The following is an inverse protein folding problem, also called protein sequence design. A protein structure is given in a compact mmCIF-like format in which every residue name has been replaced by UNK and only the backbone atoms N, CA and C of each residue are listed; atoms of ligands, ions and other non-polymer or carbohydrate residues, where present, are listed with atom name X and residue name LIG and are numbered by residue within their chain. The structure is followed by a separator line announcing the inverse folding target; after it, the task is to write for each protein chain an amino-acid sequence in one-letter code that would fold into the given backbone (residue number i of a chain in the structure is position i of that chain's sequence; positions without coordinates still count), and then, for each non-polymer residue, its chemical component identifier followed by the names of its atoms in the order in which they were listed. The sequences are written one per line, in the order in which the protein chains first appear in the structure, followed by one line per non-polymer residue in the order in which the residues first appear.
data_IF_829854053682
#
_entry.id   IF_829854053682
#
_cell.length_a   1.000
_cell.length_b   1.000
_cell.length_c   1.000
_cell.angle_alpha   90.00
_cell.angle_beta   90.00
_cell.angle_gamma   90.00
#
_symmetry.space_group_name_H-M   'P 1'
#
loop_
_entity.id
_entity.type
_entity.pdbx_description
1 polymer ?
#
# COMPACT_ATOMS: atom_id res chain seq x y z
N UNK A 1 5.65 3.45 -25.54
CA UNK A 1 3.94 3.29 -24.85
C UNK A 1 3.79 3.62 -23.34
N UNK A 2 3.13 4.57 -22.90
CA UNK A 2 2.74 4.95 -21.40
C UNK A 2 2.40 3.78 -20.69
N UNK A 3 2.72 3.30 -19.46
CA UNK A 3 1.99 2.58 -18.23
C UNK A 3 0.92 3.30 -17.99
N UNK A 4 -0.38 2.47 -17.97
CA UNK A 4 -1.80 2.73 -17.52
C UNK A 4 -1.66 3.88 -16.23
N UNK A 5 -2.27 4.58 -15.57
CA UNK A 5 -2.14 4.92 -14.25
C UNK A 5 -1.88 4.31 -13.58
N UNK A 6 -2.60 3.24 -13.43
CA UNK A 6 -2.81 2.16 -12.16
C UNK A 6 -2.56 0.64 -12.41
N UNK A 7 -0.89 0.32 -11.99
CA UNK A 7 -0.76 -1.00 -12.66
C UNK A 7 -1.31 -2.22 -11.52
N UNK A 8 -2.18 -3.14 -12.20
CA UNK A 8 -2.58 -4.26 -11.42
C UNK A 8 -2.24 -5.28 -11.31
N UNK A 9 -1.69 -6.32 -10.44
CA UNK A 9 -1.76 -7.17 -10.47
C UNK A 9 -2.40 -8.18 -8.78
N UNK A 10 -1.72 -9.52 -8.52
CA UNK A 10 -2.23 -10.28 -7.60
C UNK A 10 -0.83 -10.65 -6.98
N UNK A 11 -0.93 -10.66 -5.34
CA UNK A 11 0.01 -11.51 -4.49
C UNK A 11 -0.62 -12.96 -4.46
N UNK A 12 0.42 -13.76 -4.02
CA UNK A 12 -0.17 -15.14 -3.63
C UNK A 12 -1.20 -15.08 -2.21
N UNK A 13 -1.76 -16.02 -1.88
CA UNK A 13 -2.46 -16.19 -0.48
C UNK A 13 -1.32 -16.49 0.43
N UNK A 14 -0.41 -17.27 0.02
CA UNK A 14 0.50 -17.30 0.91
C UNK A 14 1.26 -16.07 2.03
N UNK A 15 1.48 -15.02 0.71
CA UNK A 15 2.19 -13.90 1.05
C UNK A 15 1.15 -12.85 2.30
N UNK A 16 -0.55 -13.15 1.61
CA UNK A 16 -1.23 -12.54 2.79
C UNK A 16 -1.06 -13.20 4.12
N UNK A 17 -0.96 -14.68 4.08
CA UNK A 17 -0.85 -14.96 5.40
C UNK A 17 0.23 -15.13 6.14
N UNK A 18 1.66 -14.56 5.20
CA UNK A 18 3.04 -14.48 6.07
C UNK A 18 2.33 -12.99 6.50
N UNK A 19 1.92 -12.08 5.60
CA UNK A 19 1.67 -10.41 5.97
C UNK A 19 0.77 -10.43 7.87
N UNK A 20 -0.43 -11.45 7.70
CA UNK A 20 -0.62 -11.34 9.00
C UNK A 20 -0.04 -12.16 10.04
N UNK A 21 0.87 -13.39 10.03
CA UNK A 21 1.76 -13.34 10.71
C UNK A 21 2.37 -12.62 11.24
N UNK A 22 3.28 -11.85 10.63
CA UNK A 22 4.37 -10.90 10.72
C UNK A 22 3.46 -9.81 11.45
N UNK A 23 2.14 -9.29 11.22
CA UNK A 23 1.60 -7.95 12.06
C UNK A 23 1.57 -8.87 13.25
N UNK A 24 0.87 -10.11 13.79
CA UNK A 24 0.72 -10.70 14.94
C UNK A 24 1.80 -10.58 15.98
N UNK A 25 3.12 -10.09 15.12
CA UNK A 25 4.34 -10.12 15.73
C UNK A 25 4.87 -8.75 16.19
N UNK A 26 4.20 -7.79 15.62
CA UNK A 26 4.27 -6.47 16.08
C UNK A 26 3.39 -5.84 17.48
N UNK A 27 4.26 -5.39 18.36
CA UNK A 27 3.47 -5.15 19.90
C UNK A 27 2.90 -3.38 19.96
N UNK A 28 3.50 -2.70 18.68
CA UNK A 28 3.02 -1.54 18.94
C UNK A 28 3.05 -1.34 17.14
N UNK A 29 2.07 0.47 17.45
CA UNK A 29 1.72 0.61 15.79
C UNK A 29 2.23 2.07 16.25
N UNK A 30 2.68 2.75 15.28
CA UNK A 30 2.95 4.11 15.35
C UNK A 30 1.88 5.24 14.50
N UNK A 31 1.31 6.27 14.60
CA UNK A 31 0.23 7.35 14.55
C UNK A 31 0.89 7.67 13.18
N UNK A 32 0.19 7.43 12.16
CA UNK A 32 0.45 8.04 11.17
C UNK A 32 0.66 9.54 11.11
N UNK A 33 1.78 9.93 10.60
CA UNK A 33 2.23 11.60 10.69
C UNK A 33 1.61 12.13 9.55
N UNK A 34 1.18 11.59 8.16
CA UNK A 34 1.06 11.64 6.76
C UNK A 34 -1.03 11.42 6.84
N UNK A 35 -1.24 10.81 7.29
CA UNK A 35 -2.69 10.51 7.44
C UNK A 35 -3.35 10.37 8.80
N UNK A 36 -4.16 11.13 9.18
CA UNK A 36 -4.93 11.16 10.73
C UNK A 36 -5.92 9.83 10.48
N UNK A 37 -5.81 9.02 11.72
CA UNK A 37 -7.38 8.36 11.63
C UNK A 37 -6.90 6.77 11.56
N UNK A 38 -5.12 6.38 11.44
CA UNK A 38 -4.50 5.39 10.78
C UNK A 38 -3.04 5.02 11.48
N UNK A 39 -3.14 3.82 11.81
CA UNK A 39 -1.51 3.40 12.64
C UNK A 39 -0.83 2.71 11.92
N UNK A 40 0.29 2.50 11.98
CA UNK A 40 1.42 2.08 10.93
C UNK A 40 2.27 1.19 11.53
N UNK A 41 3.09 0.20 11.12
CA UNK A 41 4.04 -0.32 11.80
C UNK A 41 5.41 0.53 11.29
N UNK A 42 6.33 -0.16 11.97
CA UNK A 42 7.99 0.50 11.48
C UNK A 42 8.07 -0.29 9.97
N UNK A 43 9.02 0.28 8.65
CA UNK A 43 9.58 -0.66 7.85
C UNK A 43 9.39 -2.17 7.97
N UNK A 44 8.92 -2.74 7.64
CA UNK A 44 9.21 -4.47 7.51
C UNK A 44 9.81 -4.92 6.39
N UNK A 45 10.30 -4.44 5.96
CA UNK A 45 10.65 -5.13 4.15
C UNK A 45 11.80 -5.46 4.46
N UNK A 46 12.60 -6.05 5.52
CA UNK A 46 13.90 -6.65 5.85
C UNK A 46 13.44 -7.98 6.13
N UNK A 47 12.02 -7.70 6.69
CA UNK A 47 11.43 -9.05 7.20
C UNK A 47 10.49 -9.75 5.74
N UNK A 48 10.62 -9.19 4.71
CA UNK A 48 9.92 -9.90 3.63
C UNK A 48 10.53 -10.97 2.58
N UNK A 49 10.79 -12.29 2.67
CA UNK A 49 11.55 -12.87 1.62
C UNK A 49 11.59 -12.35 0.50
N UNK A 50 13.22 -12.76 -0.18
CA UNK A 50 12.79 -12.50 -1.93
C UNK A 50 11.94 -12.76 -2.24
N UNK A 51 11.36 -13.76 -2.75
CA UNK A 51 10.12 -14.08 -3.23
C UNK A 51 8.69 -13.33 -3.16
N UNK A 52 8.57 -12.93 -2.32
CA UNK A 52 7.23 -11.91 -2.16
C UNK A 52 7.65 -10.77 -2.22
N UNK A 53 8.77 -10.37 -1.76
CA UNK A 53 9.53 -8.57 -2.80
C UNK A 53 9.12 -8.85 -4.07
N UNK A 54 9.90 -9.71 -4.68
CA UNK A 54 9.57 -10.21 -6.33
C UNK A 54 8.11 -9.88 -6.44
N UNK A 55 6.87 -10.83 -5.92
CA UNK A 55 5.85 -10.48 -5.83
C UNK A 55 4.99 -9.37 -5.69
N UNK A 56 5.51 -8.53 -4.95
CA UNK A 56 5.35 -7.40 -5.42
C UNK A 56 5.89 -6.19 -6.18
N UNK A 57 6.95 -6.33 -7.22
CA UNK A 57 7.36 -5.41 -8.20
C UNK A 57 7.09 -6.09 -9.41
N UNK A 58 6.69 -7.70 -9.42
CA UNK A 58 6.68 -8.10 -10.43
C UNK A 58 7.51 -7.81 -11.43
N UNK A 59 6.99 -7.57 -12.95
CA UNK A 59 7.51 -7.06 -14.37
C UNK A 59 7.36 -5.65 -14.57
N UNK A 60 6.62 -5.03 -13.68
CA UNK A 60 6.87 -3.37 -12.78
C UNK A 60 7.87 -2.94 -12.80
N UNK A 61 9.00 -3.35 -12.12
CA UNK A 61 9.74 -2.48 -12.06
C UNK A 61 11.43 -3.63 -11.63
N UNK A 62 12.18 -2.87 -11.86
CA UNK A 62 13.67 -3.91 -11.23
C UNK A 62 13.63 -4.16 -10.36
N UNK A 63 14.46 -5.72 -10.89
CA UNK A 63 14.28 -7.05 -9.75
C UNK A 63 15.01 -6.01 -7.80
N UNK A 64 16.39 -5.37 -8.05
CA UNK A 64 16.71 -4.63 -7.29
C UNK A 64 16.37 -3.19 -6.73
N UNK A 65 15.11 -3.07 -7.29
CA UNK A 65 14.07 -1.14 -6.56
C UNK A 65 14.15 -1.58 -5.70
N UNK A 66 14.73 -0.19 -4.58
CA UNK A 66 14.76 -0.03 -3.57
C UNK A 66 13.20 0.15 -2.77
N UNK A 67 12.53 -0.03 -2.38
CA UNK A 67 11.07 0.25 -1.68
C UNK A 67 10.66 -0.53 -0.26
N UNK A 68 9.92 0.01 0.46
CA UNK A 68 9.64 -0.21 1.49
C UNK A 68 8.19 -0.51 1.62
N UNK A 69 7.63 -1.25 2.95
CA UNK A 69 6.38 -2.00 3.39
C UNK A 69 6.12 -1.66 4.71
N UNK A 70 5.16 -1.05 5.31
CA UNK A 70 4.02 -1.03 6.40
C UNK A 70 3.10 -1.90 6.18
N UNK A 71 2.64 -2.65 7.44
CA UNK A 71 0.85 -2.55 7.61
C UNK A 71 0.55 -1.52 8.34
N UNK A 72 -0.43 -0.89 7.59
CA UNK A 72 -1.51 -0.15 7.97
C UNK A 72 -3.13 -0.83 8.54
N UNK A 73 -3.13 -0.50 9.94
CA UNK A 73 -4.18 -0.89 10.20
C UNK A 73 -5.23 0.89 10.57
N UNK A 74 -6.37 0.49 9.49
CA UNK A 74 -7.47 1.50 10.27
C UNK A 74 -8.43 1.17 10.78
N UNK A 75 -8.53 1.86 11.87
CA UNK A 75 -10.07 1.57 12.53
C UNK A 75 -11.54 1.59 12.14
N UNK A 76 -12.03 1.02 13.00
CA UNK A 76 -13.81 1.16 11.99
C UNK A 76 -13.83 2.66 12.18
N UNK A 77 -14.51 2.73 11.32
CA UNK A 77 -15.53 4.32 10.71
C UNK A 77 -14.53 5.16 10.28
N UNK A 78 -14.75 6.27 9.36
CA UNK A 78 -13.61 7.00 9.00
C UNK A 78 -13.74 7.17 8.04
N UNK A 79 -13.24 8.34 7.30
CA UNK A 79 -12.90 8.52 5.92
C UNK A 79 -11.33 9.93 6.51
N UNK A 80 -10.42 9.41 5.38
CA UNK A 80 -9.22 9.96 5.52
C UNK A 80 -9.20 10.89 4.37
N UNK A 81 -8.10 11.74 4.96
CA UNK A 81 -8.23 12.88 3.71
C UNK A 81 -7.36 12.32 2.95
N UNK A 82 -7.68 12.97 1.47
CA UNK A 82 -6.70 12.81 0.26
C UNK A 82 -5.02 13.25 0.89
N UNK A 83 -4.24 12.52 0.50
CA UNK A 83 -2.82 12.36 0.70
C UNK A 83 -1.76 11.86 -0.39
N UNK A 84 -0.41 12.51 -0.02
CA UNK A 84 0.60 12.09 -1.37
C UNK A 84 1.82 11.48 -0.38
N UNK A 85 2.36 10.63 -0.91
CA UNK A 85 4.00 10.50 -0.65
C UNK A 85 5.30 10.92 -1.22
N UNK A 86 4.89 12.11 -2.32
CA UNK A 86 5.73 12.50 -3.27
C UNK A 86 6.67 12.74 -2.85
N UNK A 87 7.60 13.53 -0.99
CA UNK A 87 8.41 13.97 -0.75
C UNK A 87 9.55 12.72 -1.00
N UNK A 88 9.09 11.30 -0.63
CA UNK A 88 10.06 10.63 -0.43
C UNK A 88 9.83 9.15 -1.62
N UNK A 89 8.49 9.11 -2.23
CA UNK A 89 8.55 8.14 -3.35
C UNK A 89 8.07 8.77 -4.13
N UNK A 90 8.73 7.77 -5.60
CA UNK A 90 8.46 8.14 -6.89
C UNK A 90 7.27 7.36 -7.29
N UNK A 91 6.88 5.89 -6.83
CA UNK A 91 5.67 5.08 -7.58
C UNK A 91 5.28 5.07 -6.02
N UNK A 92 4.27 4.36 -5.44
CA UNK A 92 3.12 3.63 -4.67
C UNK A 92 2.58 2.72 -4.55
N UNK A 93 2.52 1.93 -3.77
CA UNK A 93 1.37 0.60 -3.88
C UNK A 93 0.75 0.26 -2.48
N UNK A 94 -0.59 -0.50 -2.65
CA UNK A 94 -0.82 -0.83 -1.59
C UNK A 94 -2.13 -2.29 -2.20
N UNK A 95 -0.85 -3.15 -1.02
CA UNK A 95 -1.60 -4.75 -0.93
C UNK A 95 -2.78 -4.44 0.06
N UNK A 96 -3.91 -4.96 -0.76
CA UNK A 96 -4.94 -5.24 0.39
C UNK A 96 -5.15 -6.95 0.82
N UNK A 97 -5.25 -6.54 1.80
CA UNK A 97 -4.69 -7.85 3.05
C UNK A 97 -6.62 -8.13 3.56
N UNK A 98 -7.47 -7.55 2.91
CA UNK A 98 -9.14 -7.90 3.22
C UNK A 98 -9.85 -7.23 1.90
N UNK A 99 -11.17 -7.42 2.25
CA UNK A 99 -12.16 -6.93 1.21
C UNK A 99 -12.84 -5.77 1.80
N UNK A 100 -12.24 -5.21 2.97
CA UNK A 100 -12.81 -3.94 3.57
C UNK A 100 -12.54 -2.65 2.99
N UNK A 101 -13.67 -2.02 2.46
CA UNK A 101 -13.55 -0.59 1.56
C UNK A 101 -12.59 -0.49 0.54
N UNK A 102 -11.74 0.47 0.41
CA UNK A 102 -11.35 0.83 -1.05
C UNK A 102 -10.26 2.16 -0.69
N UNK A 103 -9.90 2.27 -1.93
CA UNK A 103 -8.90 3.54 -2.36
C UNK A 103 -9.83 4.36 -3.30
N UNK A 104 -9.90 5.48 -2.86
CA UNK A 104 -10.03 6.88 -4.15
C UNK A 104 -8.87 7.57 -4.37
N UNK A 105 -8.34 7.00 -6.06
CA UNK A 105 -6.60 8.34 -6.34
C UNK A 105 -7.85 9.21 -7.67
N UNK A 106 -7.32 10.68 -7.42
CA UNK A 106 -7.36 11.46 -8.47
C UNK A 106 -6.27 11.51 -9.04
N UNK A 107 -6.40 10.85 -10.45
CA UNK A 107 -6.01 10.80 -12.00
C UNK A 107 -5.92 11.58 -12.54
N UNK A 108 -5.08 11.89 -13.74
CA UNK A 108 -5.35 13.27 -14.54
C UNK A 108 -6.83 13.13 -15.12
N UNK A 109 -7.11 11.54 -15.26
CA UNK A 109 -8.10 11.90 -16.43
C UNK A 109 -9.42 11.70 -15.17
N UNK A 110 -9.57 11.77 -14.20
CA UNK A 110 -10.70 12.04 -13.15
C UNK A 110 -10.18 10.86 -11.55
N UNK A 111 -11.22 11.16 -11.15
CA UNK A 111 -11.38 10.12 -9.32
C UNK A 111 -11.41 8.68 -10.19
N UNK A 112 -10.88 7.72 -9.61
CA UNK A 112 -10.78 6.80 -9.58
C UNK A 112 -10.72 5.79 -8.36
N UNK A 113 -11.97 4.94 -8.01
CA UNK A 113 -12.05 4.08 -6.61
C UNK A 113 -11.66 2.59 -7.60
N UNK A 114 -11.09 2.29 -6.36
CA UNK A 114 -10.36 0.92 -6.39
C UNK A 114 -11.28 0.05 -5.18
N UNK A 115 -12.01 -0.63 -5.30
CA UNK A 115 -12.54 -1.44 -3.93
C UNK A 115 -11.31 -2.83 -3.98
N UNK A 116 -11.27 -2.44 -2.19
CA UNK A 116 -10.30 -3.75 -1.27
C UNK A 116 -10.78 -4.81 -2.16
N UNK A 117 -9.52 -5.78 -2.29
CA UNK A 117 -9.95 -7.19 -2.70
C UNK A 117 -8.83 -8.17 -2.29
N UNK A 118 -9.04 -8.54 -1.72
CA UNK A 118 -8.12 -9.61 -0.75
C UNK A 118 -6.85 -10.03 -1.87
N UNK A 119 -5.67 -9.92 -2.03
CA UNK A 119 -5.10 -10.31 -2.80
C UNK A 119 -4.29 -9.56 -3.87
N UNK A 120 -5.06 -8.65 -3.81
CA UNK A 120 -5.13 -7.70 -5.25
C UNK A 120 -3.79 -6.67 -4.47
N UNK A 121 -2.74 -6.43 -5.49
CA UNK A 121 -2.15 -5.09 -5.39
C UNK A 121 -2.06 -4.28 -6.63
N UNK A 122 -2.15 -3.03 -6.27
CA UNK A 122 -2.07 -1.54 -7.10
C UNK A 122 -0.96 -0.75 -6.79
N UNK A 123 -0.46 -0.54 -8.15
CA UNK A 123 0.70 0.34 -7.73
C UNK A 123 0.05 1.82 -8.77
N UNK A 124 0.75 2.59 -8.14
CA UNK A 124 0.28 4.07 -9.20
C UNK A 124 1.53 5.21 -8.97
N UNK A 125 1.55 6.20 -9.48
CA UNK A 125 2.12 7.19 -9.29
C UNK A 125 1.92 8.14 -7.71
N UNK A 126 3.07 8.36 -7.02
CA UNK A 126 3.00 8.85 -5.98
C UNK A 126 2.30 10.40 -6.03
N UNK A 127 2.44 10.62 -7.29
CA UNK A 127 2.04 12.26 -7.15
C UNK A 127 0.04 12.44 -7.48
N UNK A 128 -0.26 11.18 -7.69
CA UNK A 128 -1.80 11.29 -7.27
C UNK A 128 -2.33 11.68 -5.76
N UNK A 129 -2.95 11.91 -5.75
CA UNK A 129 -3.72 12.07 -4.18
C UNK A 129 -4.74 11.15 -4.44
N UNK A 130 -4.75 10.74 -2.91
CA UNK A 130 -5.19 9.11 -2.81
C UNK A 130 -5.82 9.25 -1.44
N UNK A 131 -7.06 8.55 -0.83
CA UNK A 131 -7.88 8.48 0.33
C UNK A 131 -8.32 6.46 0.37
N UNK A 132 -8.05 6.51 1.94
CA UNK A 132 -8.88 5.63 2.35
C UNK A 132 -10.19 5.06 2.21
N UNK A 133 -10.99 4.59 2.19
CA UNK A 133 -12.75 4.23 2.60
C UNK A 133 -12.17 3.31 3.46
N UNK A 134 -12.75 3.19 5.06
CA UNK A 134 -12.71 2.83 5.67
C UNK A 134 -13.98 2.32 5.80
N UNK A 135 -14.57 0.92 6.65
CA UNK A 135 -15.81 0.18 6.51
C UNK A 135 -16.52 0.04 7.86
N UNK A 136 -17.52 -0.31 8.62
CA UNK A 136 -17.42 -0.80 10.12
C UNK A 136 -16.84 -1.47 11.01
N UNK A 137 -15.71 -1.63 10.00
CA UNK A 137 -15.24 -3.32 10.49
C UNK A 137 -13.41 -2.44 10.27
N UNK A 138 -12.48 -3.27 10.91
CA UNK A 138 -10.84 -2.84 11.28
C UNK A 138 -10.67 -3.08 9.47
N UNK A 139 -9.94 -2.62 9.03
CA UNK A 139 -9.12 -3.00 7.59
C UNK A 139 -7.92 -2.66 7.55
N UNK A 140 -6.86 -3.57 7.24
CA UNK A 140 -5.42 -3.74 7.33
C UNK A 140 -5.22 -3.57 5.57
N UNK A 141 -3.79 -3.30 5.32
CA UNK A 141 -3.27 -3.12 4.45
C UNK A 141 -1.93 -3.19 4.37
N UNK A 142 -1.18 -3.81 3.41
CA UNK A 142 0.35 -2.92 2.64
C UNK A 142 0.59 -2.70 2.06
N UNK A 143 1.27 -1.61 2.50
CA UNK A 143 1.83 -0.44 1.87
C UNK A 143 3.06 0.26 1.96
N UNK A 144 3.56 0.97 0.64
CA UNK A 144 4.87 1.52 0.18
C UNK A 144 5.12 1.98 -0.47
N UNK A 145 6.15 2.09 -1.42
CA UNK A 145 6.71 2.31 -2.26
C UNK A 145 8.37 3.07 -2.52
N UNK A 146 8.29 2.89 -3.89
CA UNK A 146 9.87 3.45 -4.54
C UNK A 146 10.29 4.44 -3.95
N UNK A 147 11.91 4.51 -3.43
CA UNK A 147 12.06 5.65 -2.74
C UNK A 147 12.38 6.80 -3.86
N UNK A 148 12.75 7.68 -4.12
CA UNK A 148 12.98 8.88 -5.05
C UNK A 148 14.72 8.53 -4.62
N UNK A 149 15.32 8.68 -6.14
CA UNK A 149 16.72 9.15 -5.81
C UNK A 149 17.09 10.50 -5.77
N UNK A 150 17.59 10.33 -5.13
CA UNK A 150 17.85 12.13 -4.56
C UNK A 150 19.16 12.69 -5.33
N UNK A 151 19.03 12.94 -6.72
CA UNK A 151 19.91 13.52 -7.24
C UNK A 151 19.74 14.68 -8.82
#
# INVERSE_FOLDING_TARGET
MKLPPILLSYVPESFILFLYKLLETQKEFNTSNITEGCFLTNNLIDSIPPEYRQEIVKDFFPYDALFHLHIIKYPKGGELNYHTHIKFEKKSYIVYMDDVGGTTLQTPEGELFVKSERRKIIWFNSEFLHKALTDNKIRYVAAGGIYRNEN
#
